data_IF_381001083039
#
_entry.id   IF_381001083039
#
_cell.length_a   1.000
_cell.length_b   1.000
_cell.length_c   1.000
_cell.angle_alpha   90.00
_cell.angle_beta   90.00
_cell.angle_gamma   90.00
#
_symmetry.space_group_name_H-M   'P 1'
#
loop_
_entity.id
_entity.type
_entity.pdbx_description
1 polymer ?
#
# COMPACT_ATOMS: atom_id res chain seq x y z
N UNK A 1 -15.94 3.73 -20.59
CA UNK A 1 -14.71 3.28 -20.12
C UNK A 1 -14.61 2.19 -20.66
N UNK A 2 -13.22 1.84 -21.14
CA UNK A 2 -12.46 0.46 -21.77
C UNK A 2 -12.41 -0.61 -20.99
N UNK A 3 -12.77 -2.21 -20.82
CA UNK A 3 -12.11 -2.79 -20.04
C UNK A 3 -10.70 -2.97 -19.46
N UNK A 4 -10.15 -2.84 -20.30
CA UNK A 4 -8.62 -2.73 -20.36
C UNK A 4 -8.29 -1.54 -18.72
N UNK A 5 -8.87 -0.22 -18.88
CA UNK A 5 -8.43 0.45 -18.33
C UNK A 5 -9.08 0.23 -16.70
N UNK A 6 -10.51 -0.61 -16.25
CA UNK A 6 -10.93 -0.85 -15.35
C UNK A 6 -9.80 -2.00 -14.90
N UNK A 7 -9.36 -2.74 -15.51
CA UNK A 7 -8.68 -4.26 -15.16
C UNK A 7 -7.25 -3.12 -15.05
N UNK A 8 -6.57 -2.27 -15.60
CA UNK A 8 -5.32 -1.94 -14.84
C UNK A 8 -5.67 -1.48 -12.97
N UNK A 9 -6.72 -0.39 -13.29
CA UNK A 9 -6.92 0.07 -12.34
C UNK A 9 -7.64 -1.01 -10.78
N UNK A 10 -8.10 -1.89 -10.79
CA UNK A 10 -8.22 -3.11 -10.44
C UNK A 10 -6.87 -3.45 -10.09
N UNK A 11 -5.89 -4.07 -10.76
CA UNK A 11 -4.93 -5.11 -10.88
C UNK A 11 -3.59 -4.03 -9.94
N UNK A 12 -3.78 -2.68 -10.48
CA UNK A 12 -2.91 -1.71 -9.65
C UNK A 12 -3.60 -1.53 -8.33
N UNK A 13 -4.18 -1.35 -7.92
CA UNK A 13 -5.25 -1.51 -6.63
C UNK A 13 -4.43 -2.89 -5.60
N UNK A 14 -5.06 -4.24 -6.09
CA UNK A 14 -4.28 -5.17 -5.28
C UNK A 14 -2.96 -5.27 -5.35
N UNK A 15 -2.16 -5.37 -6.42
CA UNK A 15 -0.67 -4.98 -5.91
C UNK A 15 -0.48 -4.33 -6.67
N UNK A 16 1.04 -3.47 -5.49
CA UNK A 16 1.23 -1.97 -6.18
C UNK A 16 2.35 -2.90 -7.38
N UNK A 17 2.41 -1.90 -8.40
CA UNK A 17 3.05 -2.47 -9.74
C UNK A 17 2.58 -2.97 -10.41
N UNK A 18 1.51 -4.00 -10.42
CA UNK A 18 0.67 -4.41 -11.33
C UNK A 18 0.18 -3.82 -12.31
N UNK A 19 -0.47 -2.67 -11.94
CA UNK A 19 -1.05 -1.55 -13.14
C UNK A 19 -0.03 -1.20 -14.18
N UNK A 20 1.02 -1.17 -13.83
CA UNK A 20 2.29 -0.91 -14.91
C UNK A 20 2.43 -2.35 -15.50
N UNK A 21 3.16 -3.41 -15.17
CA UNK A 21 3.16 -4.64 -15.64
C UNK A 21 2.22 -4.79 -17.15
N UNK A 22 0.93 -4.46 -16.52
CA UNK A 22 0.14 -4.53 -17.69
C UNK A 22 0.01 -3.69 -18.63
N UNK A 23 0.16 -2.34 -18.30
CA UNK A 23 1.05 -1.65 -19.40
C UNK A 23 2.37 -2.07 -19.92
N UNK A 24 2.91 -3.11 -19.40
CA UNK A 24 4.39 -3.73 -20.39
C UNK A 24 5.30 -2.44 -19.55
N UNK A 25 5.13 -1.85 -18.84
CA UNK A 25 6.23 -0.84 -17.76
C UNK A 25 7.03 -1.48 -16.95
N UNK A 26 7.67 -2.67 -16.74
CA UNK A 26 8.05 -3.62 -15.85
C UNK A 26 9.23 -2.76 -14.86
N UNK A 27 10.13 -1.61 -15.74
CA UNK A 27 11.29 -1.23 -14.65
C UNK A 27 10.01 -0.40 -13.57
N UNK A 28 8.93 0.15 -14.20
CA UNK A 28 7.43 1.05 -13.07
C UNK A 28 7.57 -0.34 -11.89
N UNK A 29 6.89 -1.04 -12.33
CA UNK A 29 6.16 -1.96 -11.78
C UNK A 29 7.23 -2.65 -10.37
N UNK A 30 8.62 -2.66 -11.15
CA UNK A 30 9.69 -3.86 -10.01
C UNK A 30 10.10 -2.21 -9.20
N UNK A 31 10.25 -1.32 -9.21
CA UNK A 31 10.44 -0.20 -8.66
C UNK A 31 9.84 0.08 -7.56
N UNK A 32 8.17 0.68 -7.54
CA UNK A 32 6.89 0.48 -6.85
C UNK A 32 6.81 -1.02 -6.30
N UNK A 33 6.96 -2.02 -6.32
CA UNK A 33 6.52 -3.14 -5.54
C UNK A 33 8.12 -3.36 -4.60
N UNK A 34 9.27 -3.07 -5.11
CA UNK A 34 10.59 -2.82 -4.07
C UNK A 34 10.44 -2.03 -2.85
N UNK A 35 9.69 -0.63 -3.41
CA UNK A 35 10.04 0.37 -2.37
C UNK A 35 9.00 0.24 -1.46
N UNK A 36 8.17 -0.81 -1.90
CA UNK A 36 6.41 -0.42 -0.75
C UNK A 36 6.94 -2.07 -0.30
N UNK A 37 7.57 -3.06 -0.40
CA UNK A 37 8.03 -4.36 0.42
C UNK A 37 9.08 -3.55 1.15
N UNK A 38 10.56 -2.69 0.73
CA UNK A 38 10.80 -2.47 1.42
C UNK A 38 10.76 -1.45 2.92
N UNK A 39 10.03 -0.26 2.17
CA UNK A 39 9.46 0.46 3.24
C UNK A 39 8.61 -0.53 4.72
N UNK A 40 7.25 -1.70 4.25
CA UNK A 40 7.32 -2.37 4.86
C UNK A 40 7.90 -2.94 5.81
N UNK A 41 8.92 -3.45 5.15
CA UNK A 41 10.14 -4.19 5.63
C UNK A 41 10.90 -3.45 7.08
N UNK A 42 11.12 -2.26 6.50
CA UNK A 42 11.56 -0.81 7.26
C UNK A 42 10.68 -0.87 8.69
N UNK A 43 9.38 -0.45 8.22
CA UNK A 43 8.73 -0.63 9.67
C UNK A 43 8.25 -1.27 10.31
N UNK A 44 8.40 -2.72 9.96
CA UNK A 44 8.69 -4.06 11.07
C UNK A 44 9.79 -4.37 11.64
N UNK A 45 10.59 -3.94 11.03
CA UNK A 45 11.66 -3.77 11.58
C UNK A 45 12.52 -2.57 13.15
N UNK A 46 11.76 -1.31 12.60
CA UNK A 46 11.52 -0.24 13.73
C UNK A 46 10.74 -0.81 15.19
N UNK A 47 9.70 -1.92 14.77
CA UNK A 47 8.96 -2.55 16.02
C UNK A 47 7.46 -1.74 15.57
N UNK A 48 7.25 -1.37 14.32
CA UNK A 48 5.95 -1.04 14.46
C UNK A 48 4.75 -1.65 15.48
N UNK A 49 3.80 -0.76 15.68
CA UNK A 49 2.34 -0.62 16.62
C UNK A 49 1.30 -0.79 16.16
N UNK A 50 0.60 -1.61 16.35
CA UNK A 50 -1.04 -1.22 15.96
C UNK A 50 -1.43 -0.64 16.98
N UNK A 51 -1.84 0.65 16.26
CA UNK A 51 -3.05 1.36 17.39
C UNK A 51 -4.50 1.15 18.12
N UNK A 52 -4.80 0.83 19.12
CA UNK A 52 -6.51 0.92 19.61
C UNK A 52 -6.74 2.42 19.10
N UNK A 53 -8.08 2.47 18.43
CA UNK A 53 -8.81 3.57 18.78
C UNK A 53 -8.99 4.75 20.19
N UNK A 54 -8.36 5.41 19.98
CA UNK A 54 -8.18 6.53 21.36
C UNK A 54 -7.96 7.79 20.84
N UNK A 55 -8.49 9.08 21.25
CA UNK A 55 -8.98 9.92 20.91
C UNK A 55 -8.36 10.79 21.78
N UNK A 56 -6.94 10.45 22.86
CA UNK A 56 -6.64 11.70 23.42
C UNK A 56 -5.36 12.41 22.63
N UNK A 57 -5.06 12.01 21.66
CA UNK A 57 -3.77 12.12 20.69
C UNK A 57 -4.49 12.38 19.20
N UNK A 58 -4.49 13.09 18.68
CA UNK A 58 -4.76 13.18 17.23
C UNK A 58 -4.04 12.40 16.22
N UNK A 59 -2.59 12.20 16.64
CA UNK A 59 -1.78 11.46 15.81
C UNK A 59 -2.61 9.81 15.92
N UNK A 60 -2.90 9.57 17.38
CA UNK A 60 -3.14 8.31 17.49
C UNK A 60 -4.49 7.65 16.39
N UNK A 61 -5.58 8.62 15.98
CA UNK A 61 -6.62 8.92 15.55
C UNK A 61 -6.14 8.21 14.02
N UNK A 62 -4.97 8.75 13.10
CA UNK A 62 -4.49 9.18 12.25
C UNK A 62 -3.78 7.42 11.82
N UNK A 63 -2.93 7.06 13.04
CA UNK A 63 -2.42 5.93 12.92
C UNK A 63 -3.13 4.48 13.18
N UNK A 64 -4.40 4.95 14.02
CA UNK A 64 -5.30 4.08 13.75
C UNK A 64 -6.02 3.39 12.31
N UNK A 65 -6.49 4.95 11.58
CA UNK A 65 -6.85 4.66 10.16
C UNK A 65 -5.84 3.91 9.46
N UNK A 66 -4.38 4.42 9.39
CA UNK A 66 -3.75 3.81 8.61
C UNK A 66 -3.40 2.09 8.51
N UNK A 67 -3.87 1.87 10.00
CA UNK A 67 -4.05 0.15 10.70
C UNK A 67 -4.72 -0.26 9.65
N UNK A 68 -5.85 0.16 9.17
CA UNK A 68 -7.04 -0.23 9.05
C UNK A 68 -6.98 -0.68 7.44
N UNK A 69 -5.91 0.46 6.92
CA UNK A 69 -5.77 0.27 5.79
C UNK A 69 -4.38 -1.29 5.51
N UNK A 70 -4.29 -1.43 6.29
CA UNK A 70 -3.17 -3.01 6.62
C UNK A 70 -3.64 -4.07 6.28
N UNK A 71 -4.93 -4.21 6.52
CA UNK A 71 -5.31 -5.51 6.60
C UNK A 71 -5.91 -6.30 7.55
N UNK A 72 -5.35 -5.99 8.96
CA UNK A 72 -4.95 -6.64 9.74
C UNK A 72 -6.15 -6.72 10.95
#
# INVERSE_FOLDING_TARGET
MNIKGIAVMILGWVVPGLGHAVQKKYLRAALFFISIFAMTGLGLAMGGRIYPFQTENPLTILAFFADLGNGL
#
